data_IF_067776362234
#
_entry.id   IF_067776362234
#
_cell.length_a   1.000
_cell.length_b   1.000
_cell.length_c   1.000
_cell.angle_alpha   90.00
_cell.angle_beta   90.00
_cell.angle_gamma   90.00
#
_symmetry.space_group_name_H-M   'P 1'
#
loop_
_entity.id
_entity.type
_entity.pdbx_description
1 polymer ?
#
# COMPACT_ATOMS: atom_id res chain seq x y z
N UNK A 1 -26.84 -19.86 -27.33
CA UNK A 1 -26.21 -19.19 -26.53
C UNK A 1 -26.02 -19.65 -25.35
N UNK A 2 -24.53 -19.69 -24.55
CA UNK A 2 -24.52 -20.25 -23.40
C UNK A 2 -25.06 -19.52 -21.82
N UNK A 3 -24.97 -20.33 -21.13
CA UNK A 3 -25.46 -19.08 -19.78
C UNK A 3 -24.47 -17.62 -19.56
N UNK A 4 -23.11 -18.25 -19.47
CA UNK A 4 -22.08 -16.55 -19.45
C UNK A 4 -22.60 -15.63 -20.71
N UNK A 5 -23.18 -16.05 -21.59
CA UNK A 5 -23.34 -14.97 -22.93
C UNK A 5 -24.46 -14.29 -22.84
N UNK A 6 -25.23 -14.96 -22.37
CA UNK A 6 -26.21 -14.68 -22.23
C UNK A 6 -26.51 -13.76 -21.26
N UNK A 7 -25.83 -14.24 -19.77
CA UNK A 7 -25.55 -12.80 -19.10
C UNK A 7 -25.26 -11.30 -19.37
N UNK A 8 -24.11 -11.86 -20.11
CA UNK A 8 -23.34 -10.55 -20.58
C UNK A 8 -24.78 -9.41 -21.43
N UNK A 9 -24.90 -10.55 -22.42
CA UNK A 9 -25.95 -9.35 -23.18
C UNK A 9 -27.39 -9.19 -22.96
N UNK A 10 -27.88 -9.70 -21.30
CA UNK A 10 -28.45 -9.13 -20.81
C UNK A 10 -28.24 -7.69 -20.17
N UNK A 11 -26.66 -7.84 -19.38
CA UNK A 11 -26.61 -6.87 -18.71
C UNK A 11 -26.18 -5.60 -19.73
N UNK A 12 -25.87 -5.87 -21.06
CA UNK A 12 -25.16 -5.03 -21.92
C UNK A 12 -26.56 -4.41 -22.66
N UNK A 13 -27.62 -4.99 -22.73
CA UNK A 13 -28.76 -4.13 -23.22
C UNK A 13 -29.76 -3.62 -21.93
N UNK A 14 -29.85 -3.75 -20.97
CA UNK A 14 -30.10 -3.30 -19.63
C UNK A 14 -29.31 -1.97 -19.44
N UNK A 15 -28.34 -1.83 -20.10
CA UNK A 15 -27.26 -0.82 -20.13
C UNK A 15 -27.86 0.57 -20.92
N UNK A 16 -27.83 -0.24 -21.79
CA UNK A 16 -28.25 0.45 -23.28
C UNK A 16 -29.50 1.13 -22.77
N UNK A 17 -30.37 0.25 -22.69
CA UNK A 17 -31.84 0.76 -22.17
C UNK A 17 -31.79 2.07 -21.14
N UNK A 18 -30.78 2.49 -20.49
CA UNK A 18 -31.23 2.87 -19.11
C UNK A 18 -31.97 2.27 -17.85
N UNK A 19 -32.25 1.03 -18.08
CA UNK A 19 -33.02 0.24 -17.11
C UNK A 19 -31.66 -0.09 -15.90
N UNK A 20 -30.59 0.29 -15.66
CA UNK A 20 -29.50 -0.70 -15.08
C UNK A 20 -28.12 -0.10 -15.25
N UNK A 21 -27.29 -0.45 -14.33
CA UNK A 21 -25.26 -0.38 -14.48
C UNK A 21 -24.86 -1.77 -14.65
N UNK A 22 -24.51 -1.67 -15.29
CA UNK A 22 -23.23 -2.96 -14.56
C UNK A 22 -22.73 -2.74 -13.52
N UNK A 23 -22.41 -3.38 -12.34
CA UNK A 23 -21.89 -3.86 -10.96
C UNK A 23 -21.03 -4.84 -10.92
N UNK A 24 -19.82 -4.95 -10.96
CA UNK A 24 -18.57 -5.56 -10.23
C UNK A 24 -18.90 -6.17 -8.63
N UNK A 25 -19.22 -6.89 -7.80
CA UNK A 25 -19.03 -7.53 -6.76
C UNK A 25 -18.05 -7.83 -6.59
N UNK A 26 -16.78 -8.06 -5.55
CA UNK A 26 -16.01 -8.51 -5.26
C UNK A 26 -16.13 -9.44 -3.80
N UNK A 27 -16.20 -10.61 -3.75
CA UNK A 27 -16.05 -11.45 -2.79
C UNK A 27 -14.82 -11.33 -1.86
N UNK A 28 -13.91 -10.42 -1.97
CA UNK A 28 -12.63 -10.25 -0.83
C UNK A 28 -13.09 -8.84 -0.03
N UNK A 29 -12.77 -8.76 1.30
CA UNK A 29 -12.79 -7.93 2.24
C UNK A 29 -11.86 -7.18 1.77
N UNK A 30 -12.32 -5.79 1.78
CA UNK A 30 -10.99 -4.48 2.11
C UNK A 30 -10.01 -5.07 3.53
N UNK A 31 -8.76 -4.84 2.61
CA UNK A 31 -7.53 -4.64 3.47
C UNK A 31 -7.27 -3.15 4.07
N UNK A 32 -7.05 -3.49 5.33
CA UNK A 32 -6.84 -1.81 5.56
C UNK A 32 -4.49 -2.04 5.85
N UNK A 33 -4.46 -1.30 5.16
CA UNK A 33 -2.39 -1.00 4.95
C UNK A 33 -1.90 -0.34 6.11
N UNK A 34 -2.92 0.42 7.08
CA UNK A 34 -2.05 1.10 7.99
C UNK A 34 -2.15 0.37 8.98
N UNK A 35 -1.30 0.16 10.66
CA UNK A 35 -0.70 -0.47 11.43
C UNK A 35 -0.51 0.34 12.52
N UNK A 36 -1.04 0.35 13.69
CA UNK A 36 -0.71 1.10 14.77
C UNK A 36 0.17 0.42 15.56
N UNK A 37 1.33 0.04 15.15
CA UNK A 37 2.37 -0.47 15.45
C UNK A 37 3.65 0.20 15.26
N UNK A 38 4.80 -0.04 16.26
CA UNK A 38 6.20 0.49 15.90
C UNK A 38 6.75 -0.95 15.00
N UNK A 39 5.94 -1.27 13.98
CA UNK A 39 7.18 -2.08 12.81
C UNK A 39 6.13 -2.04 11.55
N UNK A 40 6.94 -1.75 10.36
CA UNK A 40 6.98 -1.83 9.01
C UNK A 40 7.36 -0.62 8.91
N UNK A 41 7.46 -0.04 7.43
CA UNK A 41 7.56 1.20 6.88
C UNK A 41 6.78 2.30 6.97
N UNK A 42 7.29 3.59 7.89
CA UNK A 42 6.20 4.85 7.96
C UNK A 42 5.43 4.81 7.02
N UNK A 43 4.37 5.48 7.22
CA UNK A 43 3.65 5.58 5.88
C UNK A 43 4.26 7.91 5.59
N UNK A 44 3.95 8.04 4.36
CA UNK A 44 5.20 9.58 4.20
C UNK A 44 3.91 10.75 4.33
N UNK A 45 3.06 10.34 5.28
CA UNK A 45 2.11 11.70 5.11
C UNK A 45 2.07 12.34 6.04
N UNK A 46 1.47 13.52 6.08
CA UNK A 46 1.39 14.57 6.84
C UNK A 46 -0.27 15.32 6.90
N UNK A 47 -0.44 15.78 8.38
CA UNK A 47 -2.00 15.98 8.56
C UNK A 47 -1.41 17.42 8.95
N UNK A 48 -2.21 18.69 8.25
CA UNK A 48 -2.05 19.79 8.47
C UNK A 48 -3.64 20.20 8.65
N UNK A 49 -3.38 21.42 9.73
CA UNK A 49 -5.18 21.71 10.16
C UNK A 49 -5.60 22.67 8.84
N UNK A 50 -4.86 23.56 8.13
CA UNK A 50 -5.47 24.03 7.14
C UNK A 50 -4.97 23.37 5.76
N UNK A 51 -4.19 22.33 5.62
CA UNK A 51 -4.05 22.47 4.03
C UNK A 51 -4.64 20.64 4.11
N UNK A 52 -4.82 20.23 4.91
CA UNK A 52 -5.13 18.96 5.09
C UNK A 52 -4.36 17.99 5.07
N UNK A 53 -4.47 16.71 4.57
CA UNK A 53 -3.26 15.78 3.85
C UNK A 53 -2.30 15.77 3.27
N UNK A 54 -0.78 15.73 3.43
CA UNK A 54 0.03 16.30 2.44
C UNK A 54 0.72 14.98 2.36
N UNK A 55 1.58 14.75 1.24
CA UNK A 55 2.79 13.73 0.83
C UNK A 55 3.91 14.04 1.91
N UNK A 56 4.76 13.70 2.37
CA UNK A 56 6.02 14.38 2.43
C UNK A 56 7.05 14.68 1.57
N UNK A 57 7.71 15.66 1.45
CA UNK A 57 8.31 15.86 0.33
C UNK A 57 9.27 14.65 0.08
N UNK A 58 10.08 14.53 -1.15
CA UNK A 58 11.11 13.55 -1.48
C UNK A 58 12.33 13.41 -0.79
N UNK A 59 12.68 14.76 -0.77
CA UNK A 59 13.69 15.23 0.22
C UNK A 59 14.12 14.23 1.54
N UNK A 60 12.76 14.31 2.02
CA UNK A 60 12.70 13.67 3.62
C UNK A 60 12.33 12.36 3.62
N UNK A 61 12.58 11.27 2.19
CA UNK A 61 12.47 10.16 2.05
C UNK A 61 13.90 9.67 2.32
N UNK A 62 14.04 8.17 2.85
CA UNK A 62 13.06 7.35 3.50
C UNK A 62 12.86 8.05 4.77
N UNK A 63 11.66 7.76 5.47
CA UNK A 63 10.69 8.17 7.34
C UNK A 63 11.19 7.04 8.02
N UNK A 64 12.63 7.20 8.27
CA UNK A 64 12.70 6.36 9.79
C UNK A 64 12.08 6.45 10.65
N UNK A 65 11.91 5.00 11.42
CA UNK A 65 11.72 4.93 12.37
C UNK A 65 12.63 5.25 13.64
N UNK A 66 12.14 6.45 14.21
CA UNK A 66 13.20 6.70 16.10
C UNK A 66 13.57 5.73 16.53
N UNK A 67 14.91 5.34 17.05
CA UNK A 67 15.47 4.19 17.82
C UNK A 67 15.48 4.93 19.65
N UNK A 68 14.99 6.26 19.42
CA UNK A 68 14.89 6.57 21.07
C UNK A 68 13.76 6.48 21.76
N UNK A 69 12.26 5.38 20.66
CA UNK A 69 11.10 5.79 21.28
C UNK A 69 11.07 4.66 23.09
N UNK A 70 9.97 5.15 23.47
CA UNK A 70 9.78 4.55 25.20
C UNK A 70 8.29 3.70 24.57
N UNK A 71 8.65 2.42 25.36
CA UNK A 71 7.64 1.10 24.96
C UNK A 71 6.79 1.51 26.44
N UNK A 72 5.25 1.62 26.19
CA UNK A 72 4.49 1.74 27.39
C UNK A 72 4.02 0.21 27.66
N UNK A 73 3.41 0.28 28.79
CA UNK A 73 2.44 -1.06 28.74
C UNK A 73 1.28 -0.65 28.45
N UNK A 74 0.52 0.35 28.00
CA UNK A 74 -0.62 0.33 27.32
C UNK A 74 -0.90 0.27 25.99
N UNK A 75 0.29 -0.58 25.22
CA UNK A 75 0.20 -1.07 24.35
C UNK A 75 0.04 -0.27 22.92
N UNK A 76 -0.10 1.07 23.52
CA UNK A 76 0.10 1.84 22.37
C UNK A 76 0.83 2.44 21.38
N UNK A 77 0.71 2.54 20.63
CA UNK A 77 2.02 2.84 19.14
C UNK A 77 3.05 4.15 19.68
N UNK A 78 3.86 3.73 20.29
CA UNK A 78 4.94 4.67 20.42
C UNK A 78 4.98 6.26 19.71
N UNK A 79 4.96 5.94 18.42
CA UNK A 79 4.75 6.93 17.64
C UNK A 79 3.99 7.97 17.81
N UNK A 80 2.87 7.29 18.03
CA UNK A 80 1.85 8.89 18.81
C UNK A 80 2.22 9.70 19.72
N UNK A 81 2.87 9.40 20.31
CA UNK A 81 3.86 10.45 21.51
C UNK A 81 5.47 10.53 21.41
N UNK A 82 6.13 9.83 20.33
CA UNK A 82 6.96 10.56 19.99
C UNK A 82 7.24 11.94 19.74
N UNK A 83 7.47 13.17 20.43
CA UNK A 83 7.30 14.54 19.72
C UNK A 83 8.03 15.07 18.57
N UNK A 84 9.68 14.18 18.42
CA UNK A 84 10.50 14.62 17.33
C UNK A 84 10.20 13.52 16.03
N UNK A 85 9.37 12.59 16.43
CA UNK A 85 8.54 11.78 14.60
C UNK A 85 7.38 12.76 14.30
N UNK A 86 6.59 12.86 15.31
CA UNK A 86 5.27 13.74 15.44
C UNK A 86 5.00 14.56 14.72
N UNK A 87 5.82 15.81 15.32
CA UNK A 87 5.43 16.98 15.34
C UNK A 87 6.61 17.35 13.74
N UNK A 88 5.95 17.92 13.00
CA UNK A 88 6.82 18.73 11.39
C UNK A 88 5.91 19.85 10.98
N UNK A 89 7.02 20.65 10.04
CA UNK A 89 6.42 21.65 9.38
C UNK A 89 5.19 21.02 8.34
N UNK A 90 4.23 22.18 7.60
CA UNK A 90 3.33 21.26 6.55
C UNK A 90 4.54 21.68 5.49
N UNK A 91 4.63 20.93 4.14
CA UNK A 91 5.20 20.96 3.52
C UNK A 91 3.96 21.82 2.04
N UNK A 92 3.50 22.50 2.62
CA UNK A 92 2.55 23.31 1.93
C UNK A 92 2.29 24.73 2.11
N UNK A 93 2.51 24.67 3.64
CA UNK A 93 2.01 26.11 4.58
C UNK A 93 3.40 26.55 5.28
N UNK A 94 4.52 25.60 6.05
CA UNK A 94 5.05 25.89 6.65
C UNK A 94 4.75 25.77 7.85
N UNK A 95 3.41 25.73 8.56
CA UNK A 95 2.91 25.69 9.36
C UNK A 95 2.97 24.27 10.02
N UNK A 96 2.65 24.50 11.38
CA UNK A 96 2.51 23.18 12.60
C UNK A 96 1.82 22.27 11.75
N UNK A 97 2.33 20.86 11.51
CA UNK A 97 1.74 20.00 11.45
C UNK A 97 2.30 18.59 11.98
N UNK A 98 1.61 17.34 11.79
CA UNK A 98 1.49 16.29 12.49
C UNK A 98 1.63 15.04 11.48
N UNK A 99 3.20 14.12 11.29
CA UNK A 99 3.37 13.36 10.51
C UNK A 99 2.40 12.16 11.07
N UNK A 100 2.05 11.22 9.94
CA UNK A 100 1.29 9.91 10.57
C UNK A 100 2.08 8.76 11.42
N UNK A 101 1.30 8.53 12.17
CA UNK A 101 2.46 7.50 13.17
C UNK A 101 1.91 5.84 12.54
N UNK A 102 1.26 5.95 12.09
CA UNK A 102 0.80 4.49 11.27
C UNK A 102 2.01 3.88 10.22
N UNK A 103 2.38 2.57 10.61
CA UNK A 103 2.98 2.30 9.38
C UNK A 103 2.37 0.95 8.62
N UNK A 104 3.16 1.32 7.51
CA UNK A 104 2.07 0.24 6.58
C UNK A 104 2.56 -1.44 7.04
N UNK A 105 1.49 -2.34 6.59
CA UNK A 105 1.68 -3.75 6.64
C UNK A 105 3.09 -4.04 5.85
N UNK A 106 3.30 -5.41 6.64
CA UNK A 106 4.66 -5.90 6.00
C UNK A 106 4.41 -6.28 4.76
N UNK A 107 3.21 -6.46 4.36
CA UNK A 107 3.01 -7.57 2.95
C UNK A 107 3.07 -5.98 1.68
N UNK A 108 3.21 -4.99 2.23
CA UNK A 108 3.06 -3.59 1.09
C UNK A 108 4.49 -3.77 0.93
N UNK A 109 5.80 -4.09 1.80
CA UNK A 109 7.03 -4.47 1.11
C UNK A 109 7.38 -5.44 0.48
N UNK A 110 6.66 -6.60 1.31
CA UNK A 110 7.30 -7.72 0.31
C UNK A 110 6.34 -8.36 -0.34
N UNK A 111 5.41 -7.74 -0.93
CA UNK A 111 4.85 -8.05 -2.21
C UNK A 111 4.63 -8.10 -3.30
N UNK A 112 6.78 -7.61 -3.41
CA UNK A 112 6.89 -7.39 -4.72
C UNK A 112 8.06 -7.62 -4.88
N UNK A 113 8.53 -8.50 -3.94
CA UNK A 113 9.93 -9.47 -3.72
C UNK A 113 10.52 -9.93 -5.01
N UNK A 114 9.64 -10.93 -5.90
CA UNK A 114 9.72 -11.53 -6.75
C UNK A 114 10.31 -10.30 -8.59
N UNK A 115 9.87 -9.24 -8.29
CA UNK A 115 10.17 -8.29 -9.19
C UNK A 115 11.92 -7.72 -8.67
N UNK A 116 12.12 -7.52 -7.62
CA UNK A 116 13.21 -7.08 -6.93
C UNK A 116 14.58 -8.50 -7.08
N UNK A 117 13.95 -9.58 -7.58
CA UNK A 117 14.80 -10.61 -7.67
C UNK A 117 15.77 -10.11 -9.38
N UNK A 118 14.95 -9.87 -9.99
CA UNK A 118 15.72 -9.05 -11.39
C UNK A 118 16.42 -8.23 -11.44
N UNK A 119 16.71 -7.75 -10.21
CA UNK A 119 18.02 -7.12 -10.08
C UNK A 119 18.40 -6.61 -8.61
N UNK A 120 18.71 -7.05 -7.42
CA UNK A 120 18.63 -7.05 -6.11
C UNK A 120 19.38 -5.63 -6.06
N UNK A 121 20.55 -5.33 -7.08
CA UNK A 121 21.69 -4.09 -6.05
C UNK A 121 20.82 -2.88 -7.13
N UNK A 122 19.77 -2.97 -7.57
CA UNK A 122 19.71 -1.51 -8.42
C UNK A 122 19.26 -0.44 -7.13
N UNK A 123 19.31 0.71 -7.44
CA UNK A 123 19.12 1.75 -6.58
C UNK A 123 17.80 2.26 -6.21
N UNK A 124 16.81 2.10 -7.32
CA UNK A 124 15.27 2.17 -7.88
C UNK A 124 14.48 0.75 -7.03
N UNK A 125 13.33 1.07 -6.62
CA UNK A 125 12.69 -0.37 -6.40
C UNK A 125 12.72 -1.35 -7.60
N UNK A 126 12.77 -1.12 -8.30
CA UNK A 126 13.40 -2.41 -9.92
C UNK A 126 14.08 -1.80 -10.59
N UNK A 127 15.09 -2.53 -11.56
CA UNK A 127 15.36 -1.82 -13.07
C UNK A 127 14.55 -2.51 -13.72
N UNK A 128 14.27 -1.48 -14.52
CA UNK A 128 12.86 -1.90 -15.94
C UNK A 128 13.59 -2.14 -16.91
N UNK A 129 15.08 -2.65 -17.16
CA UNK A 129 15.09 -3.05 -17.89
C UNK A 129 15.55 -4.45 -18.08
N UNK A 130 15.80 -4.90 -16.69
CA UNK A 130 16.21 -6.38 -15.97
C UNK A 130 14.36 -6.62 -16.11
N UNK A 131 13.06 -5.98 -15.04
CA UNK A 131 12.03 -6.49 -14.97
C UNK A 131 11.43 -6.91 -16.76
N UNK A 132 11.93 -5.90 -17.39
CA UNK A 132 11.11 -6.29 -18.96
C UNK A 132 11.69 -7.29 -19.49
N UNK A 133 12.70 -8.06 -19.27
CA UNK A 133 13.23 -9.13 -20.06
C UNK A 133 12.77 -10.19 -18.96
N UNK A 134 12.88 -10.03 -17.55
CA UNK A 134 12.64 -11.49 -16.77
C UNK A 134 11.08 -11.52 -16.15
N UNK A 135 10.22 -10.55 -16.49
CA UNK A 135 8.65 -10.49 -16.19
C UNK A 135 7.96 -10.75 -17.42
N UNK A 136 7.04 -11.19 -17.70
CA UNK A 136 5.91 -11.91 -15.78
C UNK A 136 6.73 -13.25 -15.65
N UNK A 137 6.48 -13.75 -14.32
CA UNK A 137 6.88 -15.38 -14.50
C UNK A 137 6.78 -16.22 -14.70
N UNK A 138 7.45 -17.37 -15.68
CA UNK A 138 6.78 -18.04 -16.49
C UNK A 138 6.50 -18.98 -15.68
N UNK A 139 7.34 -19.65 -14.23
CA UNK A 139 7.19 -20.28 -13.27
C UNK A 139 6.79 -19.97 -11.94
N UNK A 140 6.41 -20.02 -11.16
CA UNK A 140 6.62 -20.67 -9.59
C UNK A 140 6.14 -21.94 -8.44
N UNK A 141 7.28 -22.27 -8.12
CA UNK A 141 7.25 -22.99 -7.24
C UNK A 141 7.20 -23.14 -5.75
N UNK A 142 6.04 -23.47 -5.06
CA UNK A 142 6.12 -23.21 -3.84
C UNK A 142 5.01 -23.87 -3.09
N UNK A 143 4.65 -23.99 -2.07
CA UNK A 143 3.49 -24.63 -1.33
C UNK A 143 2.14 -23.76 -1.24
N UNK A 144 1.21 -25.09 -0.96
CA UNK A 144 -0.28 -24.39 -1.03
C UNK A 144 -0.58 -23.28 -0.73
N UNK A 145 0.01 -22.50 0.57
CA UNK A 145 -0.29 -21.26 1.42
C UNK A 145 -0.32 -20.18 0.31
N UNK A 146 0.47 -20.48 -0.52
CA UNK A 146 0.75 -18.97 -1.68
C UNK A 146 -0.66 -19.22 -2.77
N UNK A 147 -1.54 -20.27 -2.56
CA UNK A 147 -3.11 -19.59 -3.33
C UNK A 147 -3.59 -18.12 -2.12
N UNK A 148 -3.59 -18.20 -0.97
CA UNK A 148 -3.51 -16.75 0.07
C UNK A 148 -2.81 -16.10 -0.48
N UNK A 149 -1.51 -16.27 -0.44
CA UNK A 149 -0.12 -14.83 -0.22
C UNK A 149 0.14 -14.80 -1.43
N UNK A 150 1.34 -14.91 -1.93
CA UNK A 150 1.95 -14.59 -3.47
C UNK A 150 1.03 -14.84 -4.76
N UNK A 151 0.48 -15.60 -4.96
CA UNK A 151 -1.14 -15.40 -5.97
C UNK A 151 -1.92 -14.41 -5.84
N UNK A 152 -1.88 -14.46 -4.68
CA UNK A 152 -2.61 -12.90 -4.33
C UNK A 152 -2.71 -11.58 -4.38
N UNK A 153 -1.23 -11.50 -4.33
CA UNK A 153 -0.77 -9.67 -4.28
C UNK A 153 0.49 -9.92 -5.37
N UNK A 154 0.82 -10.67 -6.35
CA UNK A 154 1.43 -10.76 -7.38
C UNK A 154 0.53 -10.10 -8.75
#
# INVERSE_FOLDING_TARGET
MGVTDAKAAAMDWLTAEGLGTRKINFRIRDWLFGRQRFWGCPIPMIYCDDCGLQPSPESDLPILLPDDVEFRPSGENPLTYHQGFLNVSCPACGGNARRETDTLDTFVDSSWYFARFADPTASTPTNPRATNRWLPVDQYIGGIEHAILHLLYS
#
